data_IF_120169665980
#
_entry.id   IF_120169665980
#
_cell.length_a   1.000
_cell.length_b   1.000
_cell.length_c   1.000
_cell.angle_alpha   90.00
_cell.angle_beta   90.00
_cell.angle_gamma   90.00
#
_symmetry.space_group_name_H-M   'P 1'
#
loop_
_entity.id
_entity.type
_entity.pdbx_description
1 polymer ?
#
# COMPACT_ATOMS: atom_id res chain seq x y z
N UNK A 1 -25.19 32.42 31.77
CA UNK A 1 -25.87 32.49 30.58
C UNK A 1 -24.91 32.55 29.11
N UNK A 2 -24.83 30.76 28.35
CA UNK A 2 -24.13 30.92 27.23
C UNK A 2 -24.47 31.05 26.30
N UNK A 3 -24.08 31.93 25.75
CA UNK A 3 -24.00 32.27 23.86
C UNK A 3 -24.20 31.69 22.94
N UNK A 4 -25.01 31.36 22.30
CA UNK A 4 -25.82 30.64 21.08
C UNK A 4 -25.07 30.56 20.21
N UNK A 5 -23.76 30.42 19.80
CA UNK A 5 -23.07 30.34 18.40
C UNK A 5 -23.69 30.36 16.94
N UNK A 6 -23.95 31.09 15.92
CA UNK A 6 -24.49 30.76 14.64
C UNK A 6 -23.83 29.10 14.36
N UNK A 7 -24.58 28.57 13.69
CA UNK A 7 -23.79 27.53 12.48
C UNK A 7 -22.63 27.70 11.99
N UNK A 8 -22.43 29.03 11.60
CA UNK A 8 -21.66 30.32 10.59
C UNK A 8 -20.21 29.76 11.42
N UNK A 9 -20.44 30.43 12.67
CA UNK A 9 -19.43 30.94 13.68
C UNK A 9 -18.39 29.23 14.29
N UNK A 10 -19.57 28.64 14.55
CA UNK A 10 -19.24 26.85 14.28
C UNK A 10 -18.72 26.63 13.28
N UNK A 11 -19.03 26.76 12.10
CA UNK A 11 -18.27 26.31 10.91
C UNK A 11 -17.24 27.11 10.87
N UNK A 12 -16.94 28.43 10.75
CA UNK A 12 -15.56 29.01 10.90
C UNK A 12 -14.44 28.45 12.51
N UNK A 13 -14.95 28.38 13.33
CA UNK A 13 -14.17 28.09 14.50
C UNK A 13 -13.52 26.59 13.91
N UNK A 14 -14.15 26.00 13.35
CA UNK A 14 -13.58 24.56 12.67
C UNK A 14 -13.01 24.91 12.13
N UNK A 15 -13.27 25.02 11.09
CA UNK A 15 -12.28 25.33 9.72
C UNK A 15 -10.92 25.95 10.16
N UNK A 16 -10.84 26.89 11.27
CA UNK A 16 -9.50 27.75 11.81
C UNK A 16 -9.09 26.70 12.55
N UNK A 17 -9.65 25.81 13.66
CA UNK A 17 -8.77 24.33 14.28
C UNK A 17 -7.91 23.66 13.15
N UNK A 18 -9.17 23.23 12.37
CA UNK A 18 -8.13 22.53 11.00
C UNK A 18 -6.89 22.92 10.05
N UNK A 19 -7.16 24.10 9.81
CA UNK A 19 -5.93 25.16 9.47
C UNK A 19 -4.47 25.07 10.84
N UNK A 20 -5.16 25.40 11.82
CA UNK A 20 -3.71 25.38 13.28
C UNK A 20 -3.53 23.58 13.25
N UNK A 21 -3.94 23.06 13.60
CA UNK A 21 -3.82 21.90 13.34
C UNK A 21 -2.99 21.12 12.13
N UNK A 22 -2.79 21.91 10.48
CA UNK A 22 -2.06 21.74 9.45
C UNK A 22 -2.73 20.40 8.63
N UNK A 23 -4.01 20.61 8.93
CA UNK A 23 -4.92 19.80 8.00
C UNK A 23 -5.62 20.57 7.51
N UNK A 24 -4.94 21.19 6.48
CA UNK A 24 -5.51 22.15 5.26
C UNK A 24 -6.07 22.06 4.31
N UNK A 25 -6.60 20.51 3.90
CA UNK A 25 -7.08 19.99 2.96
C UNK A 25 -8.51 19.50 3.94
N UNK A 26 -8.61 19.61 5.19
CA UNK A 26 -10.07 19.12 5.70
C UNK A 26 -10.45 20.16 5.81
N UNK A 27 -9.58 21.58 5.80
CA UNK A 27 -10.45 22.94 6.31
C UNK A 27 -10.93 23.34 4.99
N UNK A 28 -10.46 22.99 3.87
CA UNK A 28 -10.82 23.52 2.58
C UNK A 28 -12.33 22.54 2.36
N UNK A 29 -12.23 21.23 2.72
CA UNK A 29 -13.52 20.64 2.17
C UNK A 29 -14.61 21.02 2.76
N UNK A 30 -13.93 21.45 4.36
CA UNK A 30 -15.10 22.13 5.14
C UNK A 30 -16.12 23.45 4.77
N UNK A 31 -14.77 23.89 4.53
CA UNK A 31 -15.15 25.46 3.55
C UNK A 31 -16.65 25.37 1.99
N UNK A 32 -15.58 24.14 1.66
CA UNK A 32 -16.92 23.65 0.17
C UNK A 32 -18.06 22.85 0.45
N UNK A 33 -18.16 22.13 2.17
CA UNK A 33 -19.38 21.88 2.39
C UNK A 33 -20.28 22.74 2.56
N UNK A 34 -19.91 23.79 2.90
CA UNK A 34 -20.74 25.40 3.54
C UNK A 34 -21.40 25.57 2.58
N UNK A 35 -21.43 25.58 1.00
CA UNK A 35 -21.48 26.62 -0.15
C UNK A 35 -22.89 26.01 -0.47
N UNK A 36 -23.31 24.56 -0.26
CA UNK A 36 -24.78 24.15 -0.51
C UNK A 36 -24.89 22.96 0.63
N UNK A 37 -26.44 23.15 1.02
CA UNK A 37 -26.57 21.90 2.20
C UNK A 37 -26.80 20.83 1.59
N UNK A 38 -26.66 19.85 0.18
CA UNK A 38 -26.31 18.61 0.08
C UNK A 38 -24.78 18.70 -0.40
N UNK A 39 -24.35 19.37 -0.92
CA UNK A 39 -22.84 19.11 -1.18
C UNK A 39 -22.21 18.18 0.07
N UNK A 40 -21.92 17.97 1.36
CA UNK A 40 -21.51 17.32 2.70
C UNK A 40 -22.03 16.00 2.08
N UNK A 41 -23.34 16.17 1.59
CA UNK A 41 -24.06 14.60 1.39
C UNK A 41 -23.64 13.90 0.29
N UNK A 42 -23.58 14.94 -0.65
CA UNK A 42 -22.45 14.17 -2.43
C UNK A 42 -20.85 13.85 -1.38
N UNK A 43 -19.78 14.24 -1.12
CA UNK A 43 -19.03 14.00 -0.83
C UNK A 43 -19.04 12.76 0.30
N UNK A 44 -20.05 12.87 1.05
CA UNK A 44 -19.75 11.65 1.67
C UNK A 44 -20.75 10.43 1.12
N UNK A 45 -21.58 10.61 0.25
CA UNK A 45 -21.55 9.16 -0.55
C UNK A 45 -20.66 8.61 -1.70
N UNK A 46 -20.05 9.89 -2.01
CA UNK A 46 -18.95 9.42 -3.20
C UNK A 46 -17.48 8.78 -2.16
N UNK A 47 -17.15 9.76 -1.01
CA UNK A 47 -16.35 8.72 0.00
C UNK A 47 -16.51 7.51 0.54
N UNK A 48 -18.02 7.29 0.49
CA UNK A 48 -18.40 5.70 0.74
C UNK A 48 -18.54 4.63 -0.23
N UNK A 49 -18.58 4.96 -1.37
CA UNK A 49 -18.58 4.50 -2.76
C UNK A 49 -17.29 4.40 -3.07
N UNK A 50 -16.38 4.82 -2.83
CA UNK A 50 -14.82 4.65 -2.85
C UNK A 50 -14.64 3.03 -2.42
N UNK A 51 -14.25 2.52 -3.11
CA UNK A 51 -13.40 1.17 -2.00
C UNK A 51 -12.51 1.50 -1.81
N UNK A 52 -12.04 1.77 -0.46
CA UNK A 52 -10.97 1.64 0.01
C UNK A 52 -10.32 0.13 -0.27
N UNK A 53 -10.13 -0.35 -1.08
CA UNK A 53 -9.62 -1.48 -2.06
C UNK A 53 -8.47 -0.97 -2.34
N UNK A 54 -7.66 -0.93 -1.08
CA UNK A 54 -5.89 -1.56 -0.92
C UNK A 54 -6.00 -2.43 -2.25
N UNK A 55 -5.15 -1.68 -3.39
CA UNK A 55 -4.58 -2.84 -4.16
C UNK A 55 -3.79 -3.74 -3.43
N UNK A 56 -4.13 -4.99 -3.63
CA UNK A 56 -3.37 -6.19 -3.61
C UNK A 56 -2.22 -6.19 -4.68
N UNK A 57 -0.68 -6.05 -4.40
CA UNK A 57 0.24 -6.37 -5.04
C UNK A 57 0.07 -7.94 -5.39
N UNK A 58 0.72 -8.04 -6.88
CA UNK A 58 1.01 -9.20 -7.79
C UNK A 58 1.77 -10.22 -6.71
N UNK A 59 2.12 -10.73 -6.96
CA UNK A 59 3.27 -11.97 -6.70
C UNK A 59 4.46 -11.71 -7.04
N UNK A 60 4.81 -10.69 -8.32
CA UNK A 60 6.10 -10.68 -8.82
C UNK A 60 6.60 -9.32 -8.04
N UNK A 61 5.19 -8.08 -7.72
CA UNK A 61 5.42 -7.12 -7.03
C UNK A 61 5.50 -7.44 -5.93
N UNK A 62 4.98 -8.29 -5.02
CA UNK A 62 5.52 -8.61 -4.15
C UNK A 62 6.75 -9.06 -3.53
N UNK A 63 7.54 -9.38 -4.83
CA UNK A 63 9.41 -10.02 -4.73
C UNK A 63 9.60 -8.68 -5.03
N UNK A 64 9.87 -8.13 -5.78
CA UNK A 64 10.21 -7.37 -6.15
C UNK A 64 10.43 -6.28 -4.60
N UNK A 65 9.58 -5.90 -4.35
CA UNK A 65 9.13 -5.04 -3.16
C UNK A 65 10.37 -5.49 -1.88
N UNK A 66 9.87 -6.96 -1.72
CA UNK A 66 10.85 -8.08 -0.83
C UNK A 66 11.90 -7.89 -1.29
N UNK A 67 12.82 -7.74 -2.21
CA UNK A 67 14.14 -7.56 -2.52
C UNK A 67 14.49 -6.14 -2.51
N UNK A 68 13.62 -5.07 -3.37
CA UNK A 68 14.36 -3.13 -3.37
C UNK A 68 14.26 -3.06 -1.73
N UNK A 69 13.61 -3.67 -0.93
CA UNK A 69 13.75 -3.21 0.95
C UNK A 69 14.83 -3.97 1.55
N UNK A 70 15.39 -5.05 0.79
CA UNK A 70 16.09 -5.57 1.27
C UNK A 70 16.03 -6.60 2.65
N UNK A 71 14.89 -6.73 2.79
CA UNK A 71 14.41 -7.67 3.96
C UNK A 71 14.41 -9.13 4.03
N UNK A 72 14.58 -9.47 5.09
CA UNK A 72 14.68 -10.42 5.58
C UNK A 72 13.21 -11.31 5.86
N UNK A 73 13.16 -13.08 5.58
CA UNK A 73 12.32 -13.37 5.79
C UNK A 73 11.71 -13.47 7.55
N UNK A 74 12.36 -13.11 7.93
CA UNK A 74 11.54 -12.88 9.51
C UNK A 74 10.91 -11.48 9.77
N UNK A 75 11.83 -10.78 9.13
CA UNK A 75 11.66 -9.22 9.05
C UNK A 75 10.31 -9.16 8.19
N UNK A 76 10.12 -9.57 7.04
CA UNK A 76 8.90 -9.86 6.19
C UNK A 76 7.46 -10.61 7.12
N UNK A 77 8.30 -11.48 8.06
CA UNK A 77 7.00 -12.11 8.90
C UNK A 77 6.17 -11.09 9.86
N UNK A 78 7.41 -10.35 10.17
CA UNK A 78 6.93 -9.49 11.44
C UNK A 78 5.68 -8.24 10.80
N UNK A 79 6.40 -7.84 9.47
CA UNK A 79 5.60 -6.85 8.76
C UNK A 79 4.42 -7.41 8.14
N UNK A 80 4.69 -8.66 8.01
CA UNK A 80 2.74 -9.08 7.49
C UNK A 80 2.07 -9.52 8.45
N UNK A 81 2.41 -9.86 9.69
CA UNK A 81 1.70 -10.15 10.94
C UNK A 81 0.92 -8.57 11.37
N UNK A 82 1.61 -7.31 11.05
CA UNK A 82 0.99 -5.92 11.13
C UNK A 82 -0.56 -6.00 9.83
N UNK A 83 -0.31 -6.26 8.98
CA UNK A 83 -1.34 -6.24 7.91
C UNK A 83 -1.68 -7.46 6.94
N UNK A 84 -2.32 -8.59 7.47
CA UNK A 84 -2.40 -9.49 6.79
C UNK A 84 -3.40 -9.70 5.66
N UNK A 85 -3.99 -8.89 5.31
CA UNK A 85 -5.02 -8.32 3.94
C UNK A 85 -4.13 -7.76 3.05
N UNK A 86 -2.81 -6.78 3.11
CA UNK A 86 -2.15 -6.62 2.41
C UNK A 86 -0.92 -7.33 1.85
N UNK A 87 -0.48 -8.41 3.08
CA UNK A 87 0.93 -8.72 2.58
C UNK A 87 0.57 -10.17 2.11
N UNK A 88 1.07 -11.16 1.07
CA UNK A 88 1.05 -12.24 1.06
C UNK A 88 1.90 -13.31 1.78
N UNK A 89 1.86 -14.33 2.31
CA UNK A 89 2.45 -15.66 2.70
C UNK A 89 3.90 -15.45 1.90
N UNK A 90 5.10 -16.15 2.78
CA UNK A 90 6.04 -16.23 2.17
C UNK A 90 6.54 -17.12 1.19
N UNK A 91 5.22 -17.93 1.55
CA UNK A 91 5.19 -19.40 0.12
C UNK A 91 5.15 -18.84 -1.44
N UNK A 92 4.20 -17.32 -1.37
CA UNK A 92 3.99 -17.10 -2.51
C UNK A 92 5.31 -16.01 -3.18
N UNK A 93 5.72 -15.52 -2.03
CA UNK A 93 7.01 -15.30 -2.60
C UNK A 93 8.28 -16.29 -3.17
N UNK A 94 8.20 -17.32 -2.44
CA UNK A 94 8.97 -18.37 -2.79
C UNK A 94 9.05 -19.06 -4.21
N UNK A 95 7.64 -18.93 -4.36
CA UNK A 95 7.34 -18.84 -5.60
C UNK A 95 7.78 -17.96 -6.73
N UNK A 96 7.29 -16.91 -6.76
CA UNK A 96 7.80 -16.07 -7.78
C UNK A 96 9.46 -16.09 -7.85
N UNK A 97 10.33 -15.85 -6.70
CA UNK A 97 11.45 -16.64 -6.90
C UNK A 97 11.69 -17.62 -7.97
N UNK A 98 11.33 -18.55 -7.37
CA UNK A 98 11.85 -20.34 -8.16
C UNK A 98 11.49 -19.77 -9.60
N UNK A 99 10.13 -18.80 -10.29
CA UNK A 99 10.11 -18.47 -11.20
C UNK A 99 11.78 -17.94 -12.07
N UNK A 100 12.21 -17.15 -11.12
CA UNK A 100 13.49 -16.18 -12.27
C UNK A 100 14.81 -16.92 -12.28
N UNK A 101 14.71 -18.06 -11.46
CA UNK A 101 15.70 -19.16 -11.66
C UNK A 101 15.75 -20.10 -12.64
N UNK A 102 16.70 -20.71 -13.58
CA UNK A 102 16.69 -21.37 -14.49
C UNK A 102 16.31 -23.02 -14.29
N UNK A 103 16.16 -23.72 -15.08
CA UNK A 103 15.57 -25.11 -14.50
C UNK A 103 17.22 -25.72 -13.56
N UNK A 104 16.09 -26.66 -12.65
CA UNK A 104 16.74 -26.81 -11.62
C UNK A 104 17.93 -28.47 -12.31
N UNK A 105 17.63 -28.63 -13.32
CA UNK A 105 18.26 -29.87 -14.13
C UNK A 105 19.56 -29.03 -14.76
N UNK A 106 20.13 -27.63 -15.05
CA UNK A 106 20.60 -26.89 -15.61
C UNK A 106 21.76 -26.56 -14.54
N UNK A 107 21.31 -27.05 -13.52
CA UNK A 107 22.08 -26.25 -12.22
C UNK A 107 22.88 -27.04 -11.44
N UNK A 108 24.32 -27.15 -11.12
CA UNK A 108 25.27 -28.25 -10.14
C UNK A 108 25.56 -27.29 -9.39
N UNK A 109 25.25 -27.84 -8.29
CA UNK A 109 25.46 -27.65 -6.77
C UNK A 109 26.47 -28.03 -5.99
N UNK A 110 27.65 -27.95 -5.79
CA UNK A 110 28.77 -28.75 -5.18
C UNK A 110 28.83 -28.09 -3.98
N UNK A 111 29.86 -28.83 -2.95
CA UNK A 111 29.76 -27.95 -1.76
C UNK A 111 30.88 -26.73 -2.14
N UNK A 112 31.46 -26.84 -2.49
CA UNK A 112 32.61 -25.63 -3.04
C UNK A 112 32.33 -24.84 -4.41
N UNK A 113 31.77 -25.54 -5.31
CA UNK A 113 31.45 -24.76 -6.47
C UNK A 113 29.86 -24.84 -6.95
N UNK A 114 29.28 -23.41 -7.76
CA UNK A 114 28.23 -23.50 -8.35
C UNK A 114 28.41 -23.50 -10.13
N UNK A 115 27.46 -24.17 -10.66
CA UNK A 115 27.66 -24.28 -11.84
C UNK A 115 26.66 -24.37 -12.83
N UNK A 116 26.03 -23.58 -13.67
CA UNK A 116 25.04 -23.00 -14.57
C UNK A 116 25.48 -23.36 -15.96
N UNK A 117 24.13 -24.25 -16.46
CA UNK A 117 24.71 -24.15 -18.04
C UNK A 117 24.42 -23.11 -18.38
N UNK A 118 25.41 -22.56 -19.16
CA UNK A 118 25.31 -21.23 -20.16
C UNK A 118 23.82 -20.95 -20.95
N UNK A 119 23.64 -22.38 -21.58
CA UNK A 119 23.03 -21.83 -22.75
C UNK A 119 21.03 -21.80 -22.35
N UNK A 120 20.91 -22.56 -20.75
CA UNK A 120 19.99 -22.47 -20.25
C UNK A 120 19.66 -20.99 -19.62
N UNK A 121 21.15 -20.45 -19.14
CA UNK A 121 21.09 -19.03 -18.58
C UNK A 121 20.16 -17.84 -19.69
N UNK A 122 20.83 -18.49 -20.68
CA UNK A 122 20.26 -17.05 -22.27
C UNK A 122 18.98 -17.43 -22.33
N UNK A 123 18.55 -18.69 -22.37
CA UNK A 123 17.25 -19.16 -22.67
C UNK A 123 16.31 -18.67 -22.04
N UNK A 124 16.55 -18.48 -20.96
CA UNK A 124 15.73 -17.85 -19.45
C UNK A 124 15.54 -16.32 -19.73
N UNK A 125 16.34 -15.50 -20.09
CA UNK A 125 16.57 -14.19 -19.83
C UNK A 125 16.67 -13.65 -21.07
N UNK A 126 16.24 -14.66 -22.22
CA UNK A 126 15.84 -13.85 -23.21
C UNK A 126 14.50 -13.74 -23.68
#
# INVERSE_FOLDING_TARGET
MGTKHSPRELSYAAQMSLRYFGSVDAAKVKDISMTSPTCATKYRIVFKSFPTQMRKLSNSEFFSLFIDANLTREQYNKVKRKDLARFSPYKVIQQAEKSCYPEPTANTVDETSTKVKQKALLDHTA
#
